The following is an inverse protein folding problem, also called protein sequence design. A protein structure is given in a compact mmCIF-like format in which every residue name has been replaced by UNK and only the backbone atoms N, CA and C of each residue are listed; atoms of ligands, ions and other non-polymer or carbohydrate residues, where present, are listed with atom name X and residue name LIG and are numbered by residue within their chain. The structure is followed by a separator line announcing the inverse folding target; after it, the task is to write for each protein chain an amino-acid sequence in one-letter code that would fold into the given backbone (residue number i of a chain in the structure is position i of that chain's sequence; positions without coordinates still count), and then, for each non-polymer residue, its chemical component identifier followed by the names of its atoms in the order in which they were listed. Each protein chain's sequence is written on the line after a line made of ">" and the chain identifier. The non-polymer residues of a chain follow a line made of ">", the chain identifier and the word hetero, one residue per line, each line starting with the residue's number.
data_IF_694718627835
#
_entry.id   IF_694718627835
#
_cell.length_a   1.000
_cell.length_b   1.000
_cell.length_c   1.000
_cell.angle_alpha   90.00
_cell.angle_beta   90.00
_cell.angle_gamma   90.00
#
_symmetry.space_group_name_H-M   'P 1'
#
loop_
_entity.id
_entity.type
_entity.pdbx_description
1 polymer ?
#
# COMPACT_ATOMS: atom_id res chain seq x y z
N UNK A 1 -5.86 10.47 6.75
CA UNK A 1 -6.43 9.87 5.32
C UNK A 1 -6.45 8.47 5.47
N UNK A 2 -7.10 7.56 5.73
CA UNK A 2 -6.82 6.16 5.32
C UNK A 2 -7.31 5.23 4.31
N UNK A 3 -6.81 4.37 3.66
CA UNK A 3 -6.90 3.92 2.36
C UNK A 3 -6.68 2.28 2.81
N UNK A 4 -8.14 1.81 2.78
CA UNK A 4 -8.30 0.17 3.79
C UNK A 4 -8.97 -0.77 2.52
N UNK A 5 -9.43 -1.83 3.22
CA UNK A 5 -10.58 -2.80 2.09
C UNK A 5 -11.96 -2.02 1.70
N UNK A 6 -12.05 -0.90 2.40
CA UNK A 6 -13.55 -0.32 1.94
C UNK A 6 -13.29 0.68 0.77
N UNK A 7 -11.92 1.23 0.50
CA UNK A 7 -11.11 1.94 -0.56
C UNK A 7 -10.57 1.19 -1.80
N UNK A 8 -11.30 0.32 -2.09
CA UNK A 8 -11.22 -0.42 -3.06
C UNK A 8 -12.19 -0.70 -4.73
N UNK A 9 -13.48 0.25 -4.20
CA UNK A 9 -14.45 0.34 -5.23
C UNK A 9 -14.07 1.72 -6.36
N UNK A 10 -13.30 0.87 -7.17
CA UNK A 10 -12.92 1.88 -8.76
C UNK A 10 -13.99 2.18 -9.19
N UNK A 11 -15.21 2.14 -9.65
CA UNK A 11 -16.32 2.42 -9.88
C UNK A 11 -16.55 3.66 -9.32
N UNK A 12 -16.77 4.03 -8.17
CA UNK A 12 -16.67 5.46 -7.01
C UNK A 12 -15.99 6.23 -7.49
N UNK A 13 -14.65 5.83 -8.36
CA UNK A 13 -14.13 7.03 -8.75
C UNK A 13 -14.17 7.51 -9.87
N UNK A 14 -14.35 8.53 -10.06
CA UNK A 14 -14.38 9.26 -11.52
C UNK A 14 -13.17 9.44 -12.58
N UNK A 15 -13.09 9.33 -13.67
CA UNK A 15 -12.24 8.73 -14.43
C UNK A 15 -11.63 10.43 -14.10
N UNK A 16 -12.25 11.38 -14.01
CA UNK A 16 -11.83 13.00 -13.70
C UNK A 16 -10.64 12.82 -12.85
N UNK A 17 -11.18 12.55 -11.09
CA UNK A 17 -10.25 11.74 -10.41
C UNK A 17 -8.98 11.44 -10.94
N UNK A 18 -8.84 9.98 -11.46
CA UNK A 18 -8.00 9.58 -11.98
C UNK A 18 -6.76 10.38 -13.07
N UNK A 19 -7.81 11.32 -13.80
CA UNK A 19 -6.76 12.49 -14.90
C UNK A 19 -6.43 12.91 -13.92
N UNK A 20 -6.48 13.80 -12.98
CA UNK A 20 -6.06 14.47 -11.71
C UNK A 20 -5.00 13.99 -10.99
N UNK A 21 -4.94 12.94 -10.65
CA UNK A 21 -3.56 11.86 -9.98
C UNK A 21 -2.93 11.87 -11.31
N UNK A 22 -2.97 11.39 -12.36
CA UNK A 22 -1.98 11.33 -13.40
C UNK A 22 -1.21 12.33 -13.53
N UNK A 23 -2.09 14.15 -13.79
CA UNK A 23 -1.70 14.97 -13.72
C UNK A 23 -0.70 15.74 -12.98
N UNK A 24 -1.49 15.72 -11.66
CA UNK A 24 -0.15 15.59 -9.54
C UNK A 24 0.69 15.36 -9.49
N UNK A 25 0.64 14.13 -9.95
CA UNK A 25 1.44 13.46 -9.09
C UNK A 25 2.59 12.63 -10.06
N UNK A 26 3.37 12.69 -8.62
CA UNK A 26 5.29 12.15 -9.01
C UNK A 26 6.08 11.55 -7.99
N UNK A 27 5.17 10.10 -7.94
CA UNK A 27 5.95 9.15 -6.95
C UNK A 27 6.78 9.00 -6.54
N UNK A 28 7.32 8.46 -5.47
CA UNK A 28 8.59 7.88 -5.03
C UNK A 28 8.12 6.79 -4.42
N UNK A 29 8.77 5.10 -5.03
CA UNK A 29 8.19 4.09 -4.16
C UNK A 29 9.25 3.20 -4.03
N UNK A 30 9.40 3.23 -2.76
CA UNK A 30 10.32 2.33 -2.00
C UNK A 30 9.91 0.92 -1.66
N UNK A 31 10.26 -0.12 -1.59
CA UNK A 31 10.34 -2.00 -1.47
C UNK A 31 10.81 -3.07 -1.85
N UNK A 32 10.89 -3.71 -1.39
CA UNK A 32 11.23 -5.03 -1.69
C UNK A 32 9.78 -6.20 -1.81
N UNK A 33 10.18 -7.45 -1.64
CA UNK A 33 9.20 -8.54 -2.21
C UNK A 33 7.65 -8.17 -1.84
N UNK A 34 7.25 -7.79 -0.88
CA UNK A 34 5.09 -7.99 -0.76
C UNK A 34 5.33 -6.64 -1.16
N UNK A 35 6.23 -5.72 -1.18
CA UNK A 35 5.25 -4.16 -1.69
C UNK A 35 5.31 -4.07 -3.21
N UNK A 36 5.81 -5.05 -3.44
CA UNK A 36 6.04 -5.57 -5.71
C UNK A 36 4.30 -6.22 -5.38
N UNK A 37 3.17 -6.51 -4.61
CA UNK A 37 2.33 -6.59 -4.85
C UNK A 37 1.06 -5.65 -5.38
N UNK A 38 1.20 -4.56 -4.75
CA UNK A 38 0.53 -3.02 -5.46
C UNK A 38 0.71 -2.60 -6.65
N UNK A 39 2.35 -2.57 -7.09
CA UNK A 39 2.62 -2.60 -8.60
C UNK A 39 2.44 -3.78 -9.43
N UNK A 40 1.95 -5.18 -9.16
CA UNK A 40 1.15 -6.31 -9.56
C UNK A 40 0.09 -5.67 -10.27
N UNK A 41 -0.71 -5.51 -8.91
CA UNK A 41 -2.43 -5.21 -8.67
C UNK A 41 -2.30 -4.15 -9.69
N UNK A 42 -1.76 -2.86 -9.78
CA UNK A 42 -1.67 -1.62 -10.94
C UNK A 42 -1.75 -2.01 -12.32
N UNK A 43 -0.41 -2.97 -12.54
CA UNK A 43 -0.54 -3.71 -14.08
C UNK A 43 -1.59 -4.53 -14.56
N UNK A 44 -2.00 -5.56 -13.40
CA UNK A 44 -3.34 -5.61 -14.00
C UNK A 44 -4.40 -5.02 -14.65
N UNK A 45 -4.53 -3.72 -13.53
CA UNK A 45 -5.57 -3.04 -13.55
C UNK A 45 -5.02 -2.31 -14.76
N UNK A 46 -4.07 -1.76 -15.15
CA UNK A 46 -3.73 -1.56 -16.25
C UNK A 46 -4.31 -2.30 -17.87
N UNK A 47 -3.48 -2.91 -17.75
CA UNK A 47 -3.65 -4.68 -18.65
C UNK A 47 -5.38 -4.41 -19.15
N UNK A 48 -6.13 -4.59 -18.41
CA UNK A 48 -7.43 -4.23 -18.27
C UNK A 48 -8.22 -3.25 -19.07
N UNK A 49 -7.50 -1.90 -18.26
CA UNK A 49 -7.86 -0.44 -19.11
C UNK A 49 -7.16 0.75 -18.72
N UNK A 50 -6.50 1.12 -19.83
CA UNK A 50 -5.76 2.13 -20.12
C UNK A 50 -5.67 3.33 -19.51
N UNK A 51 -7.04 3.67 -18.97
CA UNK A 51 -7.28 4.30 -17.89
C UNK A 51 -5.96 4.20 -16.28
N UNK A 52 -6.15 3.34 -16.45
CA UNK A 52 -4.69 2.87 -15.52
C UNK A 52 -3.68 2.67 -15.57
N UNK A 53 -3.26 3.55 -16.61
CA UNK A 53 -1.95 3.60 -17.43
C UNK A 53 -0.99 4.00 -16.28
N UNK A 54 0.42 3.48 -15.87
CA UNK A 54 0.85 4.33 -14.92
C UNK A 54 2.73 3.87 -15.94
N UNK A 55 3.60 4.52 -15.51
CA UNK A 55 5.02 3.98 -15.40
C UNK A 55 6.16 5.23 -14.86
N UNK A 56 7.30 5.15 -14.64
CA UNK A 56 8.42 5.77 -14.03
C UNK A 56 8.40 7.03 -14.24
N UNK A 57 7.89 7.53 -15.89
CA UNK A 57 8.43 8.78 -16.07
C UNK A 57 6.99 9.52 -16.65
N UNK A 58 5.72 9.46 -16.12
CA UNK A 58 4.43 9.32 -17.10
C UNK A 58 4.24 9.82 -18.38
N UNK A 59 5.09 9.21 -19.08
CA UNK A 59 4.99 9.53 -20.51
C UNK A 59 3.69 8.74 -21.18
N UNK A 60 3.25 9.37 -21.62
CA UNK A 60 1.91 9.01 -23.04
C UNK A 60 0.93 9.51 -21.82
N UNK A 61 1.15 10.52 -20.66
CA UNK A 61 -0.09 10.98 -19.94
C UNK A 61 -0.43 9.66 -19.34
N UNK A 62 0.63 8.98 -18.71
CA UNK A 62 0.74 7.67 -17.03
C UNK A 62 0.99 8.88 -15.96
N UNK A 63 0.22 7.77 -15.10
CA UNK A 63 0.65 8.41 -13.57
C UNK A 63 2.49 7.73 -13.91
N UNK A 64 3.09 8.85 -13.08
CA UNK A 64 4.25 9.00 -12.65
C UNK A 64 5.00 7.84 -11.49
N UNK A 65 5.06 7.03 -11.65
CA UNK A 65 5.44 6.46 -10.42
C UNK A 65 6.57 5.43 -10.51
N UNK A 66 7.58 5.93 -9.94
CA UNK A 66 8.83 5.31 -10.26
C UNK A 66 9.11 4.49 -9.00
N UNK A 67 8.65 3.04 -9.61
CA UNK A 67 9.24 1.58 -8.95
C UNK A 67 10.54 1.53 -8.32
N UNK A 68 10.91 1.13 -7.32
CA UNK A 68 12.33 0.79 -6.80
C UNK A 68 13.22 2.39 -6.91
N UNK A 69 12.33 3.17 -6.56
CA UNK A 69 12.99 4.94 -6.69
C UNK A 69 14.17 4.62 -5.32
N UNK A 70 14.15 4.20 -4.64
CA UNK A 70 15.32 4.08 -3.65
C UNK A 70 15.61 2.35 -3.09
N UNK A 71 16.82 1.95 -2.19
CA UNK A 71 16.64 0.19 -2.84
C UNK A 71 16.05 0.38 -1.40
N UNK A 72 15.65 -0.67 -1.01
CA UNK A 72 15.47 -1.76 0.17
C UNK A 72 14.17 -1.37 0.56
N UNK A 73 13.72 -1.64 1.77
CA UNK A 73 12.34 -1.31 2.33
C UNK A 73 12.60 -0.76 3.32
N UNK A 74 11.46 -0.78 4.22
CA UNK A 74 10.96 0.45 5.03
C UNK A 74 11.49 0.23 6.37
N UNK A 75 11.63 -1.44 6.55
CA UNK A 75 12.25 -2.03 7.51
C UNK A 75 13.97 -1.85 7.99
N UNK A 76 14.39 -1.74 7.53
CA UNK A 76 16.03 -1.06 6.96
C UNK A 76 16.08 0.46 7.61
N UNK A 77 15.84 0.29 8.64
CA UNK A 77 16.83 1.97 9.76
C UNK A 77 17.77 1.70 9.73
N UNK A 78 18.75 2.71 10.01
CA UNK A 78 18.20 3.77 9.25
C UNK A 78 18.87 3.78 7.66
N UNK A 79 18.99 2.68 6.96
CA UNK A 79 19.03 3.25 5.85
C UNK A 79 17.79 3.43 4.58
N UNK A 80 16.82 3.02 4.63
CA UNK A 80 15.66 3.98 4.12
C UNK A 80 15.41 5.38 4.53
N UNK A 81 15.68 5.73 5.45
CA UNK A 81 15.67 7.13 6.02
C UNK A 81 17.18 7.55 4.97
N UNK A 82 18.11 7.61 4.77
CA UNK A 82 19.25 7.64 4.41
C UNK A 82 19.06 7.51 2.77
N UNK A 83 18.06 6.48 2.14
CA UNK A 83 18.07 6.50 0.80
C UNK A 83 16.80 7.19 0.53
N UNK A 84 15.74 7.98 1.40
CA UNK A 84 15.20 8.76 0.80
C UNK A 84 15.59 9.97 1.23
N UNK A 85 16.67 10.83 1.98
CA UNK A 85 17.31 11.74 1.76
C UNK A 85 18.17 11.86 0.30
N UNK A 86 18.76 10.64 0.03
CA UNK A 86 19.54 10.87 -1.08
C UNK A 86 18.90 11.02 -2.58
N UNK A 87 17.73 10.05 -2.49
CA UNK A 87 17.02 10.33 -3.50
C UNK A 87 16.07 11.26 -3.77
N UNK A 88 15.98 12.49 -2.69
CA UNK A 88 15.46 13.49 -2.65
C UNK A 88 16.09 14.69 -2.58
N UNK A 89 17.30 14.58 -1.94
CA UNK A 89 18.62 15.83 -2.18
C UNK A 89 17.81 16.46 -0.94
N UNK A 90 18.80 17.75 -0.78
CA UNK A 90 18.36 19.03 0.18
C UNK A 90 17.27 19.49 -0.17
N UNK A 91 15.84 19.45 1.06
CA UNK A 91 15.07 20.40 1.19
C UNK A 91 15.03 21.88 0.55
N UNK A 92 14.44 22.04 -0.49
CA UNK A 92 14.18 23.60 -0.67
C UNK A 92 12.99 24.36 0.05
N UNK A 93 13.55 25.61 0.03
CA UNK A 93 12.53 26.43 1.19
C UNK A 93 11.62 26.98 0.57
N UNK A 94 11.46 27.17 -1.02
CA UNK A 94 10.34 27.39 -1.73
C UNK A 94 8.93 26.75 -1.98
N UNK A 95 9.61 25.17 -2.35
CA UNK A 95 8.33 24.55 -2.75
C UNK A 95 8.52 23.32 -1.32
N UNK A 96 9.58 22.97 0.02
CA UNK A 96 9.10 21.91 0.87
C UNK A 96 9.29 20.72 -0.13
N UNK A 97 10.41 20.65 -1.25
CA UNK A 97 10.12 19.45 -1.60
C UNK A 97 11.70 19.11 -1.88
N UNK A 98 12.63 17.98 -2.80
CA UNK A 98 13.80 17.80 -2.45
C UNK A 98 14.42 18.49 -4.20
N UNK A 99 15.89 19.51 -3.66
CA UNK A 99 16.85 19.61 -4.54
C UNK A 99 17.40 18.64 -5.55
N UNK A 100 17.29 17.31 -5.58
CA UNK A 100 17.74 16.30 -6.68
C UNK A 100 16.46 15.96 -7.30
N UNK A 101 15.28 15.96 -6.84
CA UNK A 101 14.20 15.50 -7.37
C UNK A 101 12.99 16.46 -7.55
N UNK A 102 12.76 17.81 -7.95
CA UNK A 102 11.72 18.61 -7.02
C UNK A 102 10.60 18.40 -7.91
N UNK A 103 10.44 17.79 -8.81
CA UNK A 103 9.25 17.11 -8.99
C UNK A 103 8.06 16.54 -8.29
N UNK A 104 8.83 15.32 -7.61
CA UNK A 104 8.71 14.67 -6.62
C UNK A 104 8.25 15.23 -5.36
N UNK A 105 5.94 14.77 -5.22
CA UNK A 105 5.67 15.24 -4.39
C UNK A 105 4.66 14.16 -3.29
N UNK A 106 4.69 13.03 -3.71
CA UNK A 106 4.53 11.63 -2.87
C UNK A 106 5.60 10.74 -2.71
N UNK A 107 5.86 10.16 -1.43
CA UNK A 107 6.58 9.19 -1.13
C UNK A 107 6.17 8.31 -0.77
N UNK A 108 6.08 6.90 -0.99
CA UNK A 108 5.21 5.98 0.00
C UNK A 108 6.67 4.65 0.21
N UNK A 109 6.64 4.27 0.88
CA UNK A 109 7.39 2.60 1.55
C UNK A 109 6.30 1.99 1.51
N UNK A 110 7.21 0.30 1.18
CA UNK A 110 6.51 -0.84 1.64
C UNK A 110 7.32 -1.58 2.91
N UNK A 111 6.58 -2.43 3.51
CA UNK A 111 7.14 -3.04 4.71
C UNK A 111 7.42 -4.54 3.68
N UNK A 112 8.36 -4.95 3.93
CA UNK A 112 8.53 -6.75 3.73
C UNK A 112 7.84 -7.58 5.44
N UNK A 113 8.59 -8.22 5.94
CA UNK A 113 8.25 -8.64 7.13
C UNK A 113 8.63 -8.32 8.45
N UNK A 114 9.64 -6.79 8.14
CA UNK A 114 10.25 -6.58 9.61
C UNK A 114 9.09 -6.23 10.63
N UNK A 115 8.01 -5.42 10.39
CA UNK A 115 7.44 -5.13 11.27
C UNK A 115 6.84 -6.32 12.45
N UNK A 116 6.56 -7.52 12.05
CA UNK A 116 6.63 -8.67 13.17
C UNK A 116 7.36 -8.68 14.04
N UNK A 117 8.78 -8.54 14.10
CA UNK A 117 9.42 -8.41 15.45
C UNK A 117 9.93 -7.38 15.70
N UNK A 118 9.22 -6.55 15.11
CA UNK A 118 9.58 -4.68 16.02
C UNK A 118 8.50 -4.76 17.75
N UNK A 119 9.44 -4.18 18.53
CA UNK A 119 8.79 -3.87 20.00
C UNK A 119 8.06 -2.68 20.04
N UNK A 120 6.99 -2.17 20.45
CA UNK A 120 6.37 -1.02 20.38
C UNK A 120 7.65 0.16 20.05
N UNK A 121 8.10 0.30 21.10
CA UNK A 121 9.58 1.34 21.20
C UNK A 121 10.65 1.43 19.50
N UNK A 122 10.60 0.05 19.44
CA UNK A 122 11.37 0.36 18.02
C UNK A 122 10.63 0.64 16.53
N UNK A 123 9.39 0.13 16.61
CA UNK A 123 8.12 0.46 15.57
C UNK A 123 8.29 2.57 16.01
N UNK A 124 8.52 2.97 16.57
CA UNK A 124 8.21 4.65 16.80
C UNK A 124 9.69 4.96 16.58
N UNK A 125 10.69 4.73 17.03
CA UNK A 125 12.25 5.28 16.89
C UNK A 125 12.45 5.31 15.52
N UNK A 126 12.14 4.21 14.86
CA UNK A 126 13.11 3.30 13.38
C UNK A 126 12.13 3.82 11.97
N UNK A 127 10.49 4.04 12.33
CA UNK A 127 9.72 4.16 11.61
C UNK A 127 8.94 5.42 11.58
N UNK A 128 7.78 5.51 12.66
CA UNK A 128 7.08 6.35 12.87
C UNK A 128 7.51 7.85 13.31
N UNK A 129 8.66 7.95 14.41
CA UNK A 129 9.22 9.28 14.35
C UNK A 129 10.37 9.68 13.12
N UNK A 130 10.81 8.80 12.38
CA UNK A 130 11.65 9.37 11.12
C UNK A 130 10.46 9.55 10.51
N UNK A 131 9.73 9.05 9.91
CA UNK A 131 8.53 9.23 9.04
C UNK A 131 8.05 11.29 9.30
N UNK A 132 8.13 10.88 10.98
CA UNK A 132 7.83 12.52 10.89
C UNK A 132 8.17 13.39 11.00
N UNK A 133 9.73 13.11 11.16
CA UNK A 133 10.39 13.94 10.92
C UNK A 133 10.94 14.21 9.42
N UNK A 134 10.37 13.58 8.03
CA UNK A 134 10.65 13.61 6.62
C UNK A 134 9.75 14.56 6.42
N UNK A 135 8.37 14.38 6.82
CA UNK A 135 7.06 15.48 6.74
C UNK A 135 7.69 16.38 7.09
N UNK A 136 8.69 17.01 8.17
CA UNK A 136 8.72 17.89 8.45
C UNK A 136 9.79 18.66 7.76
N UNK A 137 10.41 18.00 6.99
CA UNK A 137 12.09 18.26 6.48
C UNK A 137 11.39 19.12 4.95
N UNK A 138 10.45 18.02 4.52
CA UNK A 138 9.74 18.06 3.13
C UNK A 138 8.48 18.08 2.99
N UNK A 139 8.16 19.53 3.56
CA UNK A 139 6.76 20.02 3.25
C UNK A 139 5.98 20.13 2.07
N UNK A 140 6.31 19.68 1.27
CA UNK A 140 6.03 19.87 0.00
C UNK A 140 5.96 18.11 -0.52
N UNK A 141 5.96 17.41 0.31
CA UNK A 141 5.77 16.36 0.00
C UNK A 141 4.88 15.56 0.90
N UNK A 142 4.13 14.22 0.14
CA UNK A 142 3.55 13.92 0.93
C UNK A 142 4.23 12.50 1.21
N UNK A 143 4.17 12.07 2.29
CA UNK A 143 4.37 11.09 3.05
C UNK A 143 3.51 9.73 3.16
N UNK A 144 3.57 8.75 2.67
CA UNK A 144 2.20 7.80 2.78
C UNK A 144 2.91 6.62 3.79
N UNK A 145 2.34 6.27 4.91
CA UNK A 145 2.56 5.37 5.92
C UNK A 145 2.05 4.00 5.54
N UNK A 146 2.10 3.08 5.85
CA UNK A 146 1.91 1.83 5.55
C UNK A 146 1.90 0.90 6.67
N UNK A 147 0.72 -0.09 7.44
CA UNK A 147 1.08 -1.42 7.48
C UNK A 147 1.82 -2.37 7.37
N UNK A 148 2.18 -3.43 7.80
CA UNK A 148 2.69 -4.29 7.33
C UNK A 148 1.72 -5.63 6.83
N UNK A 149 2.20 -6.86 6.02
CA UNK A 149 0.92 -7.94 6.05
C UNK A 149 0.83 -8.01 6.85
N UNK A 150 -0.54 -9.56 6.38
CA UNK A 150 -0.41 -10.48 7.67
C UNK A 150 0.47 -11.37 8.16
N UNK A 151 0.93 -11.97 9.13
CA UNK A 151 1.56 -13.40 9.45
C UNK A 151 0.74 -14.45 10.07
N UNK A 152 -0.21 -14.40 10.04
CA UNK A 152 -1.19 -15.11 10.69
C UNK A 152 -1.12 -15.13 12.24
N UNK A 153 -0.65 -14.75 13.01
CA UNK A 153 -0.45 -14.57 14.34
C UNK A 153 -1.56 -13.96 15.44
N UNK A 154 -2.79 -13.66 14.44
CA UNK A 154 -3.89 -13.32 14.61
C UNK A 154 -4.07 -12.32 15.53
N UNK A 155 -5.32 -11.90 16.43
CA UNK A 155 -5.46 -10.80 17.24
C UNK A 155 -4.19 -10.27 17.99
N UNK A 156 -3.84 -10.66 18.96
CA UNK A 156 -3.12 -10.91 20.06
C UNK A 156 -1.58 -10.99 19.38
N UNK A 157 -1.49 -11.15 18.19
CA UNK A 157 -0.13 -11.40 17.94
C UNK A 157 0.46 -10.18 17.52
N UNK A 158 1.92 -9.97 17.74
CA UNK A 158 3.04 -8.94 17.71
C UNK A 158 2.62 -8.03 16.33
N UNK A 159 2.43 -8.50 15.38
CA UNK A 159 2.50 -7.80 13.59
C UNK A 159 1.22 -7.02 14.02
N UNK A 160 -0.17 -7.98 14.58
CA UNK A 160 -1.28 -6.87 14.33
C UNK A 160 -0.94 -6.06 15.89
N UNK A 161 -0.17 -5.85 16.74
CA UNK A 161 -0.30 -5.21 17.57
C UNK A 161 0.54 -4.11 16.93
N UNK A 162 1.04 -3.77 16.89
CA UNK A 162 2.18 -2.81 15.44
C UNK A 162 1.06 -2.62 14.59
N UNK A 163 0.65 -3.13 13.83
CA UNK A 163 -0.10 -2.65 12.63
C UNK A 163 -1.28 -1.73 12.95
N UNK A 164 -1.76 -1.96 14.36
CA UNK A 164 -2.56 -0.82 15.19
C UNK A 164 -2.06 0.05 15.58
N UNK A 165 -0.64 0.15 16.10
CA UNK A 165 0.01 1.12 16.77
C UNK A 165 0.30 2.08 15.48
N UNK A 166 0.93 1.70 14.13
CA UNK A 166 0.65 2.41 12.91
C UNK A 166 -0.62 3.40 12.51
N UNK A 167 -1.28 2.12 12.60
CA UNK A 167 -3.12 3.03 12.53
C UNK A 167 -3.61 4.03 13.65
N UNK A 168 -3.55 3.58 14.78
CA UNK A 168 -3.30 4.41 15.79
C UNK A 168 -2.59 5.85 15.85
N UNK A 169 -1.19 5.62 15.26
CA UNK A 169 -0.26 7.05 15.17
C UNK A 169 -0.62 7.84 13.67
N UNK A 170 -1.49 7.07 12.78
CA UNK A 170 -1.76 7.96 11.40
C UNK A 170 -3.46 8.64 11.96
N UNK A 171 -4.18 8.40 12.78
CA UNK A 171 -5.41 8.69 13.28
C UNK A 171 -5.43 9.81 13.53
N UNK A 172 -4.22 9.53 14.95
CA UNK A 172 -4.11 10.50 15.82
C UNK A 172 -3.68 11.95 15.08
N UNK A 173 -2.90 12.24 14.35
CA UNK A 173 -1.51 13.15 13.69
C UNK A 173 -2.59 13.36 12.21
N UNK A 174 -4.02 12.70 11.94
CA UNK A 174 -4.08 13.08 10.60
C UNK A 174 -3.36 12.97 9.28
N UNK A 175 -2.36 11.70 9.56
CA UNK A 175 -2.02 11.34 8.59
C UNK A 175 -1.99 10.39 7.45
N UNK A 176 -1.45 10.48 6.15
CA UNK A 176 -1.91 9.32 4.92
C UNK A 176 -1.54 7.84 5.19
N UNK A 177 -2.87 6.77 4.94
CA UNK A 177 -1.74 5.85 5.48
C UNK A 177 -2.53 4.87 4.24
N UNK A 178 -1.77 3.92 3.77
CA UNK A 178 -2.27 2.82 2.85
C UNK A 178 -1.74 1.26 3.65
N UNK A 179 -3.47 0.95 4.29
CA UNK A 179 -3.39 0.04 5.30
C UNK A 179 -3.44 -1.43 4.70
N UNK A 180 -2.42 -1.62 4.47
CA UNK A 180 -1.98 -3.32 3.72
C UNK A 180 -2.12 -4.28 4.13
N UNK A 181 -2.16 -4.42 5.24
CA UNK A 181 -2.96 -5.53 6.35
C UNK A 181 -4.40 -5.07 6.44
N UNK A 182 -4.82 -4.59 6.33
CA UNK A 182 -6.61 -4.64 6.43
C UNK A 182 -7.27 -5.07 4.93
N UNK A 183 -6.20 -4.25 3.98
CA UNK A 183 -7.05 -4.59 2.73
C UNK A 183 -6.32 -6.57 2.48
N UNK A 184 -5.52 -6.81 2.96
CA UNK A 184 -5.54 -8.60 3.07
C UNK A 184 -6.38 -9.07 4.07
N UNK A 185 -7.15 -8.66 4.90
CA UNK A 185 -8.07 -9.17 5.81
C UNK A 185 -9.08 -9.25 5.39
N UNK A 186 -9.90 -8.80 4.23
CA UNK A 186 -11.08 -9.03 3.68
C UNK A 186 -11.20 -9.13 1.84
N UNK A 187 -12.14 -10.30 2.31
CA UNK A 187 -12.49 -10.63 0.68
C UNK A 187 -13.34 -9.42 -0.30
N UNK A 188 -12.94 -9.38 -1.55
CA UNK A 188 -13.77 -8.48 -2.23
C UNK A 188 -15.90 -8.31 -1.63
N UNK A 189 -15.85 -6.90 -1.32
CA UNK A 189 -17.23 -6.50 -0.65
C UNK A 189 -17.71 -7.11 0.53
N UNK A 190 -16.78 -8.04 0.83
CA UNK A 190 -17.09 -8.74 2.32
C UNK A 190 -16.58 -7.69 3.53
N UNK A 191 -17.70 -8.68 4.47
CA UNK A 191 -17.32 -7.61 6.32
C UNK A 191 -16.84 -9.15 6.69
N UNK A 192 -16.48 -9.98 6.75
CA UNK A 192 -15.52 -10.63 7.46
C UNK A 192 -14.36 -10.40 7.67
N UNK A 193 -13.74 -9.87 8.46
CA UNK A 193 -12.15 -10.07 8.94
C UNK A 193 -11.39 -10.69 9.20
N UNK A 194 -11.13 -11.32 8.32
CA UNK A 194 -10.16 -12.39 8.33
C UNK A 194 -9.14 -13.10 9.27
N UNK A 195 -8.39 -11.25 9.91
CA UNK A 195 -6.68 -11.54 10.52
C UNK A 195 -7.41 -12.24 11.74
N UNK A 196 -8.31 -11.92 12.69
CA UNK A 196 -8.91 -12.77 13.73
C UNK A 196 -8.39 -14.07 13.87
N UNK A 197 -9.08 -14.39 12.62
CA UNK A 197 -9.22 -16.34 11.70
C UNK A 197 -7.95 -16.43 11.29
N UNK A 198 -6.70 -16.03 12.11
CA UNK A 198 -5.51 -15.93 12.06
C UNK A 198 -4.86 -16.08 10.20
N UNK A 199 -5.48 -15.39 10.11
CA UNK A 199 -4.98 -14.79 8.12
C UNK A 199 -3.72 -14.81 7.83
N UNK A 200 -3.01 -15.46 6.98
CA UNK A 200 -1.67 -14.78 6.57
C UNK A 200 -1.61 -14.07 4.97
N UNK A 201 -0.45 -13.52 4.58
CA UNK A 201 -0.38 -13.09 3.34
C UNK A 201 -0.07 -14.00 2.35
N UNK A 202 -0.65 -15.22 2.38
CA UNK A 202 -1.16 -16.22 1.18
C UNK A 202 -2.66 -16.40 1.07
N UNK A 203 -3.25 -15.58 1.95
CA UNK A 203 -4.81 -15.26 1.90
C UNK A 203 -5.53 -16.50 3.19
N UNK A 204 -4.34 -17.22 3.46
CA UNK A 204 -4.85 -18.52 4.39
C UNK A 204 -5.53 -18.19 5.78
N UNK A 205 -6.36 -18.96 5.85
CA UNK A 205 -6.97 -18.51 7.59
C UNK A 205 -7.44 -19.81 8.05
N UNK A 206 -7.66 -20.01 9.52
CA UNK A 206 -8.14 -20.84 10.01
C UNK A 206 -10.16 -20.85 10.50
N UNK A 207 -10.64 -21.51 10.00
CA UNK A 207 -12.28 -21.42 9.67
C UNK A 207 -13.04 -22.53 10.63
N UNK A 208 -12.43 -23.02 11.47
CA UNK A 208 -13.01 -23.80 12.30
C UNK A 208 -12.31 -23.09 13.63
N UNK A 209 -11.25 -22.67 13.84
CA UNK A 209 -10.52 -22.08 15.14
C UNK A 209 -10.15 -23.22 15.66
N UNK A 210 -9.56 -24.08 14.60
CA UNK A 210 -8.41 -25.27 15.65
C UNK A 210 -6.95 -24.54 15.67
N UNK A 211 -6.92 -23.31 15.10
CA UNK A 211 -5.20 -23.37 15.26
C UNK A 211 -4.82 -23.41 13.90
N UNK A 212 -5.33 -24.18 13.06
CA UNK A 212 -4.36 -24.24 11.48
C UNK A 212 -4.90 -23.74 10.43
N UNK A 213 -4.88 -22.57 9.64
CA UNK A 213 -5.48 -22.38 8.19
C UNK A 213 -5.91 -23.60 7.47
N UNK A 214 -7.16 -23.60 7.07
CA UNK A 214 -7.57 -24.55 6.48
C UNK A 214 -8.38 -24.28 5.08
N UNK A 215 -8.27 -22.92 4.91
CA UNK A 215 -9.30 -22.33 3.93
C UNK A 215 -8.85 -21.39 3.54
N UNK A 216 -8.79 -20.61 2.43
CA UNK A 216 -8.40 -19.26 1.80
C UNK A 216 -9.99 -18.83 0.85
N UNK A 217 -9.50 -17.62 1.72
CA UNK A 217 -10.40 -16.19 1.11
C UNK A 217 -10.26 -16.05 -0.36
N UNK A 218 -9.66 -16.09 -0.59
CA UNK A 218 -9.45 -15.64 -1.86
C UNK A 218 -9.87 -16.55 -2.78
N UNK A 219 -9.87 -17.54 -2.51
CA UNK A 219 -9.87 -18.64 -3.40
C UNK A 219 -11.81 -19.18 -3.47
N UNK A 220 -12.00 -18.94 -1.81
CA UNK A 220 -13.35 -19.15 -1.65
C UNK A 220 -14.29 -17.95 -2.80
N UNK A 221 -13.41 -16.85 -2.47
CA UNK A 221 -14.36 -16.09 -3.10
C UNK A 221 -14.45 -16.40 -4.51
N UNK A 222 -13.11 -16.28 -5.40
CA UNK A 222 -13.43 -16.70 -6.75
C UNK A 222 -14.46 -17.56 -6.76
N UNK A 223 -14.35 -18.68 -6.37
CA UNK A 223 -15.19 -20.03 -6.23
C UNK A 223 -16.74 -19.33 -6.42
N UNK A 224 -16.99 -18.36 -5.93
CA UNK A 224 -18.44 -18.00 -5.70
C UNK A 224 -18.36 -17.21 -6.88
N UNK A 225 -17.98 -16.17 -7.11
CA UNK A 225 -17.99 -15.08 -8.11
C UNK A 225 -17.22 -15.57 -9.84
N UNK A 226 -17.77 -16.83 -10.25
CA UNK A 226 -16.26 -16.81 -11.38
C UNK A 226 -16.84 -15.81 -12.50
N UNK A 227 -18.16 -15.24 -12.83
CA UNK A 227 -18.07 -14.48 -13.49
C UNK A 227 -18.06 -13.15 -13.29
N UNK A 228 -17.59 -12.58 -12.44
CA UNK A 228 -17.60 -11.21 -11.79
C UNK A 228 -15.91 -10.35 -12.46
N UNK A 229 -16.02 -9.40 -13.01
CA UNK A 229 -15.02 -8.77 -13.66
C UNK A 229 -13.70 -8.67 -12.94
N UNK A 230 -13.29 -8.65 -11.71
CA UNK A 230 -12.80 -8.64 -10.98
C UNK A 230 -12.05 -10.24 -10.63
N UNK A 231 -12.55 -11.64 -10.47
CA UNK A 231 -12.18 -12.33 -11.19
C UNK A 231 -10.97 -12.60 -12.19
N UNK A 232 -11.57 -12.43 -13.61
CA UNK A 232 -11.12 -12.16 -15.00
C UNK A 232 -9.72 -11.52 -14.68
N UNK A 233 -10.14 -10.38 -13.94
CA UNK A 233 -8.92 -9.37 -13.55
C UNK A 233 -7.80 -10.19 -13.13
N UNK A 234 -8.23 -10.56 -12.40
CA UNK A 234 -7.33 -12.00 -11.06
C UNK A 234 -6.71 -12.64 -11.34
N UNK A 235 -7.26 -13.54 -12.57
CA UNK A 235 -6.85 -14.43 -13.65
C UNK A 235 -5.89 -14.14 -14.82
N UNK A 236 -6.13 -12.41 -14.97
CA UNK A 236 -5.09 -11.78 -15.88
C UNK A 236 -4.27 -11.59 -15.17
N UNK A 237 -4.18 -11.11 -14.04
CA UNK A 237 -3.22 -10.53 -13.08
C UNK A 237 -1.94 -11.60 -12.95
N UNK A 238 -0.36 -11.17 -12.91
CA UNK A 238 0.76 -11.50 -12.99
C UNK A 238 0.88 -12.07 -11.03
N UNK A 239 2.52 -12.76 -11.42
CA UNK A 239 2.50 -13.30 -9.88
C UNK A 239 2.70 -12.65 -8.88
N UNK A 240 2.17 -12.59 -8.07
CA UNK A 240 1.79 -11.96 -6.85
C UNK A 240 2.85 -12.59 -5.75
N UNK A 241 3.79 -11.73 -5.36
CA UNK A 241 4.82 -12.23 -4.29
C UNK A 241 4.09 -12.53 -3.05
N UNK A 242 4.11 -13.81 -2.57
CA UNK A 242 3.85 -14.52 -1.15
C UNK A 242 2.50 -14.57 -1.06
N UNK A 243 1.37 -14.21 -2.46
CA UNK A 243 -0.30 -14.10 -1.82
C UNK A 243 -0.69 -13.97 -3.16
N UNK A 244 -2.17 -14.07 -2.86
CA UNK A 244 -3.00 -14.63 -4.26
C UNK A 244 -3.53 -13.33 -5.25
N UNK A 245 -3.51 -13.41 -6.73
CA UNK A 245 -3.59 -12.53 -7.59
C UNK A 245 -4.80 -11.48 -6.63
N UNK A 246 -6.19 -12.07 -6.67
CA UNK A 246 -6.78 -11.27 -6.12
C UNK A 246 -6.80 -10.20 -5.41
N UNK A 247 -5.89 -11.03 -4.16
CA UNK A 247 -5.05 -9.32 -3.17
C UNK A 247 -4.31 -8.48 -4.00
N UNK A 248 -3.52 -8.53 -5.36
CA UNK A 248 -2.60 -8.49 -5.83
C UNK A 248 -3.90 -6.91 -6.14
N UNK A 249 -4.68 -7.34 -6.63
CA UNK A 249 -5.69 -6.57 -7.69
C UNK A 249 -6.21 -5.95 -6.20
N UNK A 250 -6.40 -6.54 -5.60
CA UNK A 250 -7.70 -5.39 -4.57
C UNK A 250 -6.16 -3.95 -3.88
N UNK A 251 -5.01 -4.88 -3.94
CA UNK A 251 -4.09 -3.80 -3.59
C UNK A 251 -3.88 -2.36 -4.70
N UNK A 252 -3.69 -2.73 -5.83
CA UNK A 252 -3.60 -2.55 -7.13
C UNK A 252 -5.17 -1.24 -7.47
N UNK A 253 -6.29 -1.64 -6.55
CA UNK A 253 -7.75 -0.61 -6.78
C UNK A 253 -7.13 0.29 -5.53
N UNK A 254 -6.81 -0.06 -4.38
CA UNK A 254 -6.83 1.01 -3.30
C UNK A 254 -5.40 1.89 -3.55
N UNK A 255 -4.79 1.65 -4.33
CA UNK A 255 -4.05 2.44 -4.58
C UNK A 255 -4.22 3.54 -5.44
N UNK A 256 -4.99 3.10 -6.24
CA UNK A 256 -5.74 4.23 -7.47
C UNK A 256 -6.57 5.01 -6.72
N UNK A 257 -7.25 4.76 -5.43
CA UNK A 257 -7.81 5.33 -4.82
C UNK A 257 -7.14 6.32 -4.00
N UNK A 258 -6.29 5.70 -3.55
CA UNK A 258 -4.79 6.12 -2.72
C UNK A 258 -4.58 7.66 -3.49
N UNK A 259 -4.30 7.57 -4.81
CA UNK A 259 -3.70 8.22 -5.79
C UNK A 259 -4.79 9.58 -6.49
N UNK A 260 -6.20 8.92 -6.40
CA UNK A 260 -7.16 10.02 -6.29
C UNK A 260 -7.48 10.80 -5.68
N UNK A 261 -7.17 10.62 -4.18
CA UNK A 261 -7.21 11.19 -3.20
C UNK A 261 -6.52 12.28 -2.28
N UNK A 262 -5.01 11.82 -2.77
CA UNK A 262 -3.83 12.75 -2.82
C UNK A 262 -3.90 14.05 -3.80
N UNK A 263 -4.91 13.67 -5.14
CA UNK A 263 -4.96 14.66 -6.32
C UNK A 263 -6.33 15.28 -5.53
N UNK A 264 -6.51 14.93 -4.68
CA UNK A 264 -8.05 15.77 -4.08
C UNK A 264 -8.93 15.42 -4.52
N UNK A 265 -9.47 14.59 -5.00
CA UNK A 265 -10.66 13.69 -4.79
C UNK A 265 -11.21 13.36 -3.32
N UNK A 266 -12.54 13.67 -3.55
CA UNK A 266 -13.73 13.34 -2.53
C UNK A 266 -14.73 12.67 -2.39
N UNK A 267 -14.57 11.31 -2.08
CA UNK A 267 -15.75 10.63 -2.02
C UNK A 267 -17.06 10.78 -1.75
#
# INVERSE_FOLDING_TARGET
>A
MIVDHTCTDLEAVPATAIQSAKAKLKIAYGHTSHGSQLITGMNALHAGNSLYAWNGTGAGGALMLQDGAMAGDVGYHPAWVNNTRAFLGAPQAGSGRGSAHPDINAVIWAWCGQVSSRTSQELVDTYLAPMAQLEADYPGVRFVYMTGHLDGTGTTGNLNQRNEQIRAFCRANGKVLFDFADIESFAPGGSTNFMPLLADDGCAYDSDGNGTRDRNWASDWLAAHPGDPLAALATACGSCAHSTQLNCVQKGRAAWWLWARLAGWIP
#
